data_IF_680446352626
#
_entry.id   IF_680446352626
#
_cell.length_a   1.000
_cell.length_b   1.000
_cell.length_c   1.000
_cell.angle_alpha   90.00
_cell.angle_beta   90.00
_cell.angle_gamma   90.00
#
_symmetry.space_group_name_H-M   'P 1'
#
loop_
_entity.id
_entity.type
_entity.pdbx_description
1 polymer ?
#
# COMPACT_ATOMS: atom_id res chain seq x y z
N UNK A 1 64.47 7.65 41.01
CA UNK A 1 64.62 6.46 40.27
C UNK A 1 63.24 5.96 39.57
N UNK A 2 63.09 5.91 37.86
CA UNK A 2 61.88 5.96 37.29
C UNK A 2 61.01 4.39 37.75
N UNK A 3 60.06 4.55 37.77
CA UNK A 3 59.06 3.13 36.93
C UNK A 3 57.76 3.99 36.88
N UNK A 4 57.34 4.16 35.25
CA UNK A 4 56.28 4.13 34.95
C UNK A 4 54.93 2.81 34.81
N UNK A 5 53.95 2.96 35.08
CA UNK A 5 52.50 1.65 34.68
C UNK A 5 51.88 2.19 33.70
N UNK A 6 51.07 1.51 32.77
CA UNK A 6 50.22 1.99 32.15
C UNK A 6 48.61 2.02 32.20
N UNK A 7 48.15 3.06 31.22
CA UNK A 7 46.69 3.12 31.35
C UNK A 7 45.98 2.15 30.44
N UNK A 8 44.84 1.52 31.04
CA UNK A 8 43.96 0.90 30.69
C UNK A 8 42.67 1.04 30.38
N UNK A 9 41.93 2.35 29.34
CA UNK A 9 40.81 2.61 29.03
C UNK A 9 39.88 1.56 28.84
N UNK A 10 39.24 0.97 28.83
CA UNK A 10 38.31 0.41 28.09
C UNK A 10 37.03 0.29 27.25
N UNK A 11 37.55 0.96 26.01
CA UNK A 11 36.48 1.23 25.24
C UNK A 11 35.47 0.05 24.66
N UNK A 12 34.29 0.03 25.57
CA UNK A 12 33.37 -1.04 25.24
C UNK A 12 32.73 -0.35 24.15
N UNK A 13 32.97 -0.36 22.82
CA UNK A 13 32.29 -0.55 21.40
C UNK A 13 31.29 -1.35 21.75
N UNK A 14 29.55 -0.69 22.21
CA UNK A 14 28.84 -0.95 22.76
C UNK A 14 28.44 -1.01 20.31
N UNK A 15 28.62 -2.36 20.08
CA UNK A 15 27.60 -2.80 18.60
C UNK A 15 26.28 -2.73 18.69
N UNK A 16 25.45 -1.28 18.24
CA UNK A 16 24.28 -1.59 18.19
C UNK A 16 23.89 -2.72 17.09
N UNK A 17 23.64 -3.53 17.69
CA UNK A 17 23.12 -4.83 16.25
C UNK A 17 21.96 -4.26 16.35
N UNK A 18 21.16 -3.36 15.20
CA UNK A 18 20.21 -3.00 14.29
C UNK A 18 19.67 -4.80 13.97
N UNK A 19 18.94 -4.88 14.49
CA UNK A 19 18.19 -5.81 13.96
C UNK A 19 17.35 -5.46 12.46
N UNK A 20 17.99 -6.26 11.52
CA UNK A 20 17.36 -6.00 10.37
C UNK A 20 15.76 -6.81 10.55
N UNK A 21 14.87 -6.13 10.14
CA UNK A 21 14.05 -6.65 10.03
C UNK A 21 13.67 -7.62 8.83
N UNK A 22 13.67 -8.76 8.68
CA UNK A 22 13.53 -9.89 7.23
C UNK A 22 12.42 -9.38 6.59
N UNK A 23 12.24 -8.63 6.03
CA UNK A 23 11.32 -7.96 4.99
C UNK A 23 9.93 -9.64 4.88
N UNK A 24 8.90 -9.20 4.82
CA UNK A 24 7.97 -10.16 4.92
C UNK A 24 7.80 -10.68 3.39
N UNK A 25 8.07 -12.28 3.14
CA UNK A 25 8.09 -12.96 1.85
C UNK A 25 6.18 -12.67 1.10
N UNK A 26 5.96 -12.72 0.24
CA UNK A 26 4.45 -12.76 -0.41
C UNK A 26 4.27 -14.28 -1.54
N UNK A 27 3.47 -14.50 -0.86
CA UNK A 27 3.19 -15.70 -1.73
C UNK A 27 1.96 -15.88 -2.87
N UNK A 28 1.06 -14.70 -2.37
CA UNK A 28 -0.33 -14.48 -2.99
C UNK A 28 -0.67 -13.15 -3.03
N UNK A 29 -0.91 -12.49 -4.02
CA UNK A 29 -2.02 -11.01 -3.79
C UNK A 29 -3.10 -11.26 -4.64
N UNK A 30 -4.80 -11.28 -3.68
CA UNK A 30 -5.90 -11.44 -4.23
C UNK A 30 -6.76 -10.45 -3.81
N UNK A 31 -7.39 -9.70 -5.16
CA UNK A 31 -8.05 -8.18 -4.71
C UNK A 31 -9.40 -8.45 -5.50
N UNK A 32 -10.41 -8.26 -4.69
CA UNK A 32 -12.03 -8.41 -5.20
C UNK A 32 -12.60 -7.02 -5.21
N UNK A 33 -13.22 -6.94 -6.23
CA UNK A 33 -13.89 -5.62 -6.36
C UNK A 33 -15.23 -6.56 -7.07
N UNK A 34 -16.17 -6.39 -6.61
CA UNK A 34 -17.66 -7.06 -6.90
C UNK A 34 -18.34 -5.59 -7.88
N UNK A 35 -17.89 -5.35 -8.92
CA UNK A 35 -18.41 -4.45 -9.88
C UNK A 35 -20.07 -4.34 -10.20
N UNK A 36 -20.66 -5.76 -9.61
CA UNK A 36 -22.02 -5.78 -10.08
C UNK A 36 -23.01 -5.13 -9.25
N UNK A 37 -22.12 -4.32 -7.56
CA UNK A 37 -22.58 -3.63 -7.02
C UNK A 37 -22.65 -2.04 -7.60
N UNK A 38 -22.08 -1.92 -8.24
CA UNK A 38 -21.86 -0.26 -8.91
C UNK A 38 -22.83 -0.10 -9.82
N UNK A 39 -23.43 0.61 -9.68
CA UNK A 39 -25.06 1.00 -10.18
C UNK A 39 -24.49 2.32 -11.31
N UNK A 40 -23.64 2.55 -11.22
CA UNK A 40 -23.38 4.01 -12.02
C UNK A 40 -21.89 3.64 -13.47
N UNK A 41 -22.87 3.71 -14.42
CA UNK A 41 -22.31 3.09 -15.89
C UNK A 41 -21.10 3.84 -15.91
N UNK A 42 -20.66 4.64 -15.65
CA UNK A 42 -19.31 5.22 -16.18
C UNK A 42 -18.34 4.78 -15.10
N UNK A 43 -18.52 4.31 -13.68
CA UNK A 43 -17.64 4.17 -12.79
C UNK A 43 -17.20 2.78 -13.18
N UNK A 44 -18.07 1.82 -13.37
CA UNK A 44 -18.19 0.48 -14.08
C UNK A 44 -17.03 0.49 -15.48
N UNK A 45 -16.81 1.42 -16.02
CA UNK A 45 -16.21 1.58 -17.65
C UNK A 45 -15.03 2.17 -16.95
N UNK A 46 -14.70 2.51 -15.75
CA UNK A 46 -13.31 3.18 -15.68
C UNK A 46 -12.68 2.10 -14.26
N UNK A 47 -13.65 1.51 -13.34
CA UNK A 47 -12.91 0.55 -12.49
C UNK A 47 -13.34 -0.97 -12.94
N UNK A 48 -13.41 -0.93 -14.59
CA UNK A 48 -13.45 -2.67 -14.54
C UNK A 48 -12.13 -3.57 -14.29
N UNK A 49 -10.78 -2.44 -14.91
CA UNK A 49 -9.99 -3.65 -14.43
C UNK A 49 -8.95 -2.95 -13.02
N UNK A 50 -9.91 -2.32 -12.17
CA UNK A 50 -9.06 -2.27 -10.59
C UNK A 50 -8.48 -3.39 -9.80
N UNK A 51 -9.18 -4.03 -10.14
CA UNK A 51 -8.84 -5.72 -8.91
C UNK A 51 -7.21 -5.78 -9.66
N UNK A 52 -7.20 -6.03 -11.37
CA UNK A 52 -5.95 -6.65 -11.69
C UNK A 52 -4.67 -5.27 -11.96
N UNK A 53 -5.29 -3.74 -11.61
CA UNK A 53 -3.98 -2.98 -11.65
C UNK A 53 -3.83 -2.95 -10.25
N UNK A 54 -4.60 -3.08 -8.94
CA UNK A 54 -4.18 -3.10 -7.57
C UNK A 54 -3.08 -4.29 -7.65
N UNK A 55 -3.62 -5.10 -7.58
CA UNK A 55 -2.70 -6.82 -7.56
C UNK A 55 -1.67 -6.05 -7.69
N UNK A 56 -1.44 -5.58 -9.32
CA UNK A 56 0.03 -5.49 -10.32
C UNK A 56 0.75 -4.50 -10.10
N UNK A 57 -0.05 -3.56 -9.40
CA UNK A 57 0.99 -2.00 -8.80
C UNK A 57 1.20 -2.75 -7.43
N UNK A 58 0.51 -4.07 -6.54
CA UNK A 58 1.31 -3.99 -5.21
C UNK A 58 2.24 -5.30 -5.50
N UNK A 59 2.21 -6.29 -6.30
CA UNK A 59 3.14 -7.00 -7.27
C UNK A 59 4.55 -6.73 -7.46
N UNK A 60 4.60 -5.54 -7.94
CA UNK A 60 5.09 -4.57 -8.71
C UNK A 60 6.37 -3.99 -7.71
N UNK A 61 6.01 -4.05 -6.26
CA UNK A 61 6.48 -3.18 -4.86
C UNK A 61 7.45 -4.80 -4.59
N UNK A 62 6.83 -5.93 -5.02
CA UNK A 62 7.10 -7.36 -3.86
C UNK A 62 8.50 -8.05 -5.19
N UNK A 63 8.56 -7.23 -6.60
CA UNK A 63 9.28 -8.35 -7.01
C UNK A 63 10.36 -9.60 -6.45
N UNK A 64 11.23 -8.77 -5.63
CA UNK A 64 12.38 -9.38 -4.52
C UNK A 64 11.47 -10.04 -3.31
N UNK A 65 10.29 -9.97 -3.26
CA UNK A 65 9.97 -10.80 -1.84
C UNK A 65 8.72 -11.83 -2.49
N UNK A 66 9.11 -11.98 -3.54
CA UNK A 66 8.14 -13.44 -3.57
C UNK A 66 8.22 -14.70 -3.13
N UNK A 67 7.76 -15.87 -2.88
CA UNK A 67 7.96 -16.55 -2.17
C UNK A 67 6.70 -18.04 -2.20
N UNK A 68 6.52 -19.13 -2.50
CA UNK A 68 5.96 -19.80 -2.51
C UNK A 68 5.03 -19.96 -0.91
N UNK A 69 5.91 -19.93 0.30
CA UNK A 69 5.60 -20.18 1.39
C UNK A 69 5.15 -18.89 2.33
N UNK A 70 5.37 -17.66 1.56
CA UNK A 70 4.67 -16.27 2.23
C UNK A 70 3.93 -16.04 2.29
N UNK A 71 3.39 -14.94 2.75
CA UNK A 71 2.31 -14.30 3.37
C UNK A 71 1.05 -14.38 1.92
N UNK A 72 -0.51 -14.66 2.45
CA UNK A 72 -1.49 -14.13 1.33
C UNK A 72 -1.59 -12.67 1.62
N UNK A 73 -1.99 -11.67 0.93
CA UNK A 73 -2.89 -10.73 0.88
C UNK A 73 -3.88 -10.65 0.08
N UNK A 74 -5.23 -10.50 0.82
CA UNK A 74 -6.45 -10.52 0.40
C UNK A 74 -7.11 -9.61 0.51
N UNK A 75 -7.59 -8.72 -0.62
CA UNK A 75 -8.30 -7.17 -0.42
C UNK A 75 -9.51 -7.34 -1.42
N UNK A 76 -10.13 -6.70 -0.37
CA UNK A 76 -12.09 -6.69 -0.71
C UNK A 76 -11.78 -4.95 -1.00
N UNK A 77 -12.32 -4.57 -2.07
CA UNK A 77 -12.43 -2.95 -2.17
C UNK A 77 -13.90 -2.51 -1.97
N UNK A 78 -14.36 -1.45 -1.44
CA UNK A 78 -15.86 -1.30 -0.73
C UNK A 78 -16.02 -0.48 -2.07
N UNK A 79 -17.18 -0.66 -2.48
CA UNK A 79 -17.72 -0.44 -4.13
C UNK A 79 -19.01 0.68 -3.77
N UNK A 80 -19.00 0.29 -2.67
CA UNK A 80 -20.01 1.69 -2.40
C UNK A 80 -19.44 2.66 -1.85
N UNK A 81 -18.14 2.81 -1.12
CA UNK A 81 -17.37 4.01 -1.07
C UNK A 81 -16.91 4.65 -2.44
N UNK A 82 -16.20 3.58 -3.20
CA UNK A 82 -16.35 3.41 -4.54
C UNK A 82 -17.05 4.31 -6.02
N UNK A 83 -18.26 4.11 -5.57
CA UNK A 83 -18.94 5.08 -6.21
C UNK A 83 -19.58 6.21 -5.98
N UNK A 84 -19.46 5.50 -4.76
CA UNK A 84 -19.68 7.25 -3.65
C UNK A 84 -18.36 8.32 -4.03
N UNK A 85 -17.58 7.78 -4.23
CA UNK A 85 -16.35 8.47 -4.85
C UNK A 85 -16.22 8.97 -5.69
N UNK A 86 -16.77 8.33 -7.04
CA UNK A 86 -17.44 8.45 -8.16
C UNK A 86 -18.09 9.95 -8.17
N UNK A 87 -19.36 9.53 -7.78
CA UNK A 87 -19.80 10.66 -7.91
C UNK A 87 -20.08 12.14 -7.40
N UNK A 88 -19.15 12.33 -6.48
CA UNK A 88 -18.92 13.34 -5.64
C UNK A 88 -17.38 13.79 -6.68
N UNK A 89 -16.58 12.69 -7.31
CA UNK A 89 -15.26 13.43 -7.45
C UNK A 89 -15.25 13.49 -8.82
N UNK A 90 -16.35 14.26 -9.01
CA UNK A 90 -16.39 15.06 -10.36
C UNK A 90 -16.03 16.40 -9.91
N UNK A 91 -14.98 16.51 -9.42
CA UNK A 91 -14.15 18.09 -8.96
C UNK A 91 -13.91 18.12 -7.43
N UNK A 92 -13.46 17.08 -6.96
CA UNK A 92 -13.67 17.03 -5.27
C UNK A 92 -12.29 16.43 -4.40
N UNK A 93 -12.28 17.04 -3.79
CA UNK A 93 -10.92 16.54 -2.85
C UNK A 93 -11.32 15.20 -2.11
N UNK A 94 -12.55 15.23 -2.19
CA UNK A 94 -13.64 13.91 -1.11
C UNK A 94 -13.18 12.56 -1.49
N UNK A 95 -12.58 11.96 -3.07
CA UNK A 95 -12.58 10.49 -3.57
C UNK A 95 -11.83 10.08 -2.36
N UNK A 96 -12.59 9.36 -2.28
CA UNK A 96 -11.55 7.45 -1.66
C UNK A 96 -11.57 6.46 -2.28
N UNK A 97 -10.72 5.87 -1.96
CA UNK A 97 -10.40 4.27 -2.32
C UNK A 97 -10.28 3.64 -1.07
N UNK A 98 -11.44 2.73 -0.96
CA UNK A 98 -11.25 2.10 0.31
C UNK A 98 -11.48 0.31 0.19
N UNK A 99 -10.49 -0.20 0.80
CA UNK A 99 -10.45 -1.98 0.96
C UNK A 99 -10.14 -2.31 1.97
N UNK A 100 -10.76 -3.52 2.64
CA UNK A 100 -10.86 -4.25 3.43
C UNK A 100 -9.85 -5.21 3.89
N UNK A 101 -8.23 -5.15 4.17
CA UNK A 101 -7.13 -5.62 3.81
C UNK A 101 -6.65 -7.52 4.80
N UNK A 102 -6.50 -8.29 4.38
CA UNK A 102 -6.46 -9.30 5.08
C UNK A 102 -4.98 -9.76 4.90
N UNK A 103 -4.21 -9.93 5.67
CA UNK A 103 -2.53 -9.91 5.93
C UNK A 103 -2.55 -11.63 6.84
N UNK A 104 -2.40 -12.72 5.97
CA UNK A 104 -2.27 -13.97 6.33
C UNK A 104 -0.64 -14.47 6.02
N UNK A 105 -0.34 -14.19 7.55
CA UNK A 105 1.52 -14.78 7.26
C UNK A 105 1.70 -16.10 8.38
N UNK A 106 2.44 -16.88 7.29
CA UNK A 106 2.23 -18.30 7.79
C UNK A 106 3.51 -18.61 8.98
N UNK A 107 2.74 -19.06 10.37
CA UNK A 107 3.17 -19.26 11.54
C UNK A 107 2.89 -17.91 12.57
N UNK A 108 2.13 -17.58 12.10
CA UNK A 108 1.53 -15.87 13.40
C UNK A 108 0.03 -16.51 13.45
N UNK A 109 -0.30 -16.94 14.35
CA UNK A 109 -1.73 -16.92 14.80
C UNK A 109 -2.81 -16.02 14.26
N UNK A 110 -2.47 -14.67 14.74
CA UNK A 110 -3.26 -13.57 14.08
C UNK A 110 -2.63 -12.75 13.00
N UNK A 111 -4.13 -13.21 12.04
CA UNK A 111 -3.47 -12.60 10.82
C UNK A 111 -3.48 -11.20 11.14
N UNK A 112 -3.23 -10.13 10.32
CA UNK A 112 -3.53 -8.72 10.39
C UNK A 112 -4.91 -8.30 9.50
N UNK A 113 -5.51 -7.50 10.02
CA UNK A 113 -6.84 -7.53 9.45
C UNK A 113 -7.10 -5.57 9.67
N UNK A 114 -7.21 -5.04 8.23
CA UNK A 114 -7.73 -3.70 8.60
C UNK A 114 -8.33 -2.83 7.53
N UNK A 115 -9.11 -1.63 7.76
CA UNK A 115 -9.26 -1.40 6.52
C UNK A 115 -8.19 -0.44 5.66
N UNK A 116 -8.16 0.04 4.99
CA UNK A 116 -7.54 1.28 4.34
C UNK A 116 -8.00 1.86 3.66
N UNK A 117 -8.16 3.49 3.63
CA UNK A 117 -8.62 4.11 3.14
C UNK A 117 -7.65 5.49 2.20
N UNK A 118 -7.52 5.42 1.47
CA UNK A 118 -6.91 6.44 0.71
C UNK A 118 -7.53 7.48 0.27
N UNK A 119 -7.12 8.30 0.45
CA UNK A 119 -7.73 9.69 0.18
C UNK A 119 -7.13 10.44 -1.39
N UNK A 120 -7.57 10.95 -2.26
CA UNK A 120 -7.65 11.98 -3.27
C UNK A 120 -6.24 12.69 -2.90
N UNK A 121 -6.16 13.28 -1.54
CA UNK A 121 -5.11 14.67 -1.18
C UNK A 121 -3.99 13.19 -1.14
N UNK A 122 -4.17 12.24 -0.51
CA UNK A 122 -2.90 11.67 0.02
C UNK A 122 -2.47 10.98 -1.33
N UNK A 123 -3.15 10.70 -2.63
CA UNK A 123 -2.59 10.09 -4.04
C UNK A 123 -1.59 11.51 -4.92
N UNK A 124 -1.96 12.68 -4.02
CA UNK A 124 -1.40 13.66 -4.85
C UNK A 124 0.30 13.57 -4.93
N UNK A 125 0.78 12.71 -4.11
CA UNK A 125 1.92 12.33 -3.93
C UNK A 125 2.88 11.42 -4.67
N UNK A 126 1.52 11.33 -5.76
CA UNK A 126 2.35 10.19 -6.67
C UNK A 126 1.96 11.24 -8.46
N UNK A 127 1.16 12.22 -8.18
CA UNK A 127 1.10 12.92 -8.88
C UNK A 127 2.62 13.56 -9.95
N UNK A 128 2.62 13.27 -11.43
CA UNK A 128 4.06 13.96 -12.34
C UNK A 128 4.22 15.85 -11.43
N UNK A 129 5.21 16.00 -11.64
CA UNK A 129 5.51 17.30 -11.15
C UNK A 129 5.16 18.25 -11.73
N UNK A 130 4.33 19.57 -10.80
CA UNK A 130 3.45 20.35 -11.75
C UNK A 130 1.98 20.19 -11.79
N UNK A 131 1.77 18.71 -11.54
CA UNK A 131 -0.06 18.82 -11.65
C UNK A 131 -0.66 18.73 -10.32
N UNK A 132 -2.04 19.55 -10.83
CA UNK A 132 -2.77 19.80 -9.78
C UNK A 132 -4.31 18.93 -9.89
N UNK A 133 -5.02 18.84 -8.63
CA UNK A 133 -5.67 18.32 -8.42
C UNK A 133 -7.13 18.56 -9.32
N UNK A 134 -7.14 19.97 -9.72
CA UNK A 134 -8.16 20.91 -10.31
C UNK A 134 -8.13 20.34 -11.87
N UNK A 135 -7.08 19.69 -12.29
CA UNK A 135 -6.50 19.32 -13.31
C UNK A 135 -7.45 18.40 -14.14
N UNK A 136 -7.93 17.45 -13.30
CA UNK A 136 -8.44 15.70 -12.96
C UNK A 136 -9.37 15.26 -12.67
N UNK A 137 -10.51 15.17 -13.80
CA UNK A 137 -11.51 13.91 -13.03
C UNK A 137 -11.23 12.42 -12.38
N UNK A 138 -11.63 11.64 -11.86
CA UNK A 138 -11.50 10.28 -11.42
C UNK A 138 -11.61 9.39 -12.79
N UNK A 139 -12.06 9.97 -13.73
CA UNK A 139 -11.50 9.63 -15.09
C UNK A 139 -10.30 9.78 -16.04
N UNK A 140 -9.52 10.77 -15.26
CA UNK A 140 -7.62 10.75 -15.82
C UNK A 140 -6.71 9.58 -15.49
N UNK A 141 -6.72 8.97 -16.49
CA UNK A 141 -5.48 7.80 -16.13
C UNK A 141 -4.44 8.53 -14.59
N UNK A 142 -3.76 9.83 -14.93
CA UNK A 142 -3.13 10.39 -13.58
C UNK A 142 -3.58 10.15 -12.63
N UNK A 143 -4.89 10.29 -12.08
CA UNK A 143 -5.38 10.51 -10.84
C UNK A 143 -5.66 9.03 -10.72
N UNK A 144 -6.43 8.02 -11.56
CA UNK A 144 -6.76 6.51 -11.16
C UNK A 144 -5.21 6.21 -10.95
N UNK A 145 -4.31 5.91 -11.18
CA UNK A 145 -2.25 5.94 -11.36
C UNK A 145 -2.55 5.42 -10.08
N UNK A 146 -2.31 7.03 -9.69
CA UNK A 146 -2.08 7.58 -8.39
C UNK A 146 -2.81 7.02 -7.14
N UNK A 147 -3.85 6.56 -7.32
CA UNK A 147 -5.22 5.98 -6.39
C UNK A 147 -4.58 4.57 -5.83
N UNK A 148 -4.16 3.97 -7.04
CA UNK A 148 -4.15 2.69 -7.27
C UNK A 148 -2.41 2.36 -6.46
N UNK A 149 -1.20 3.56 -6.95
CA UNK A 149 0.00 3.47 -6.33
C UNK A 149 -0.16 4.05 -4.86
N UNK A 150 -0.93 4.81 -4.43
CA UNK A 150 -0.76 5.26 -3.11
C UNK A 150 -1.35 3.76 -2.11
N UNK A 151 -2.60 3.10 -2.96
CA UNK A 151 -2.77 2.17 -2.17
C UNK A 151 -1.89 0.88 -2.38
N UNK A 152 -1.48 0.59 -3.08
CA UNK A 152 -0.29 -0.53 -3.47
C UNK A 152 0.71 -0.15 -2.05
N UNK A 153 1.31 1.01 -1.79
CA UNK A 153 2.18 1.66 -1.28
C UNK A 153 1.48 1.08 0.28
N UNK A 154 0.68 1.44 0.62
CA UNK A 154 0.20 1.25 1.69
C UNK A 154 0.23 -0.23 2.14
N UNK A 155 0.07 -1.00 1.45
CA UNK A 155 -0.95 -2.33 1.67
C UNK A 155 0.86 -3.11 1.79
N UNK A 156 2.13 -2.94 0.96
CA UNK A 156 3.44 -2.88 1.18
C UNK A 156 3.56 -2.68 2.44
N UNK A 157 3.44 -1.44 2.77
CA UNK A 157 4.32 -0.93 4.29
C UNK A 157 3.33 -1.13 5.44
N UNK A 158 2.57 -2.34 5.27
CA UNK A 158 1.48 -3.31 6.51
C UNK A 158 2.22 -4.04 6.96
N UNK A 159 2.85 -4.39 5.72
CA UNK A 159 3.17 -6.09 5.25
C UNK A 159 4.67 -6.10 6.39
N UNK A 160 4.98 -5.18 6.87
CA UNK A 160 6.70 -5.34 7.68
C UNK A 160 6.39 -4.39 8.84
N UNK A 161 4.88 -4.71 9.30
CA UNK A 161 4.87 -3.66 10.87
C UNK A 161 4.52 -4.76 11.71
#
# INVERSE_FOLDING_TARGET
MKRTVFATAALTLALGATAATSATMVKEIDVDTELSAIQNERAVEVLTTLDADLEKAIASRLVDRLDDRGARVLIDIDEVSLANSFEQAVGSEDAVLVGDVSLRIPGIANNQNYTLTVSSSQAQAYFPDGTQLADFTLSSDVYYTAMIDAFADNVVRNLDK
#
